data_IF_221874217303
#
_entry.id   IF_221874217303
#
_cell.length_a   1.000
_cell.length_b   1.000
_cell.length_c   1.000
_cell.angle_alpha   90.00
_cell.angle_beta   90.00
_cell.angle_gamma   90.00
#
_symmetry.space_group_name_H-M   'P 1'
#
loop_
_entity.id
_entity.type
_entity.pdbx_description
1 polymer ?
#
# COMPACT_ATOMS: atom_id res chain seq x y z
N UNK A 1 3.13 -19.78 1.10
CA UNK A 1 3.13 -18.45 0.84
C UNK A 1 1.82 -17.54 0.08
N UNK A 2 1.58 -17.94 -1.32
CA UNK A 2 0.52 -17.74 -2.01
C UNK A 2 -0.75 -17.76 -1.39
N UNK A 3 -1.16 -18.21 -0.64
CA UNK A 3 -2.68 -18.35 0.22
C UNK A 3 -3.08 -17.18 1.29
N UNK A 4 -1.59 -16.74 2.05
CA UNK A 4 -1.50 -15.75 2.78
C UNK A 4 -2.00 -14.33 2.41
N UNK A 5 -1.06 -14.30 1.28
CA UNK A 5 -1.18 -13.23 0.37
C UNK A 5 -2.25 -12.48 -0.32
N UNK A 6 -2.97 -13.48 -0.80
CA UNK A 6 -4.39 -13.20 -1.44
C UNK A 6 -5.49 -13.21 -0.26
N UNK A 7 -5.18 -13.59 1.34
CA UNK A 7 -5.94 -12.53 2.52
C UNK A 7 -6.24 -11.09 2.30
N UNK A 8 -4.55 -10.31 1.60
CA UNK A 8 -4.67 -9.60 1.63
C UNK A 8 -6.09 -8.70 0.25
N UNK A 9 -6.39 -9.26 -0.81
CA UNK A 9 -6.95 -9.00 -1.77
C UNK A 9 -8.18 -9.39 -1.24
N UNK A 10 -8.86 -9.78 0.21
CA UNK A 10 -9.73 -10.42 0.44
C UNK A 10 -10.47 -9.19 1.11
N UNK A 11 -9.57 -7.87 1.75
CA UNK A 11 -9.81 -6.79 2.55
C UNK A 11 -10.31 -5.69 1.42
N UNK A 12 -11.65 -5.58 1.72
CA UNK A 12 -12.50 -4.90 0.77
C UNK A 12 -12.13 -3.12 0.61
N UNK A 13 -11.90 -2.47 2.06
CA UNK A 13 -11.06 -1.39 1.83
C UNK A 13 -9.86 -1.20 1.03
N UNK A 14 -9.38 -0.76 0.15
CA UNK A 14 -8.80 -0.09 -0.19
C UNK A 14 -7.37 0.13 0.88
N UNK A 15 -7.34 1.13 1.56
CA UNK A 15 -6.53 2.01 2.28
C UNK A 15 -6.26 0.52 3.42
N UNK A 16 -7.19 0.04 3.93
CA UNK A 16 -7.09 -1.13 4.80
C UNK A 16 -5.89 -1.96 4.93
N UNK A 17 -6.20 -2.50 3.45
CA UNK A 17 -5.68 -3.76 2.43
C UNK A 17 -4.07 -3.11 2.44
N UNK A 18 -4.12 -1.80 1.48
CA UNK A 18 -2.86 -0.90 2.02
C UNK A 18 -2.08 -0.85 3.13
N UNK A 19 -2.48 -0.36 4.04
CA UNK A 19 -2.22 -0.91 5.74
C UNK A 19 -1.33 -2.09 5.63
N UNK A 20 -1.72 -3.56 5.53
CA UNK A 20 -1.73 -4.42 5.59
C UNK A 20 -0.80 -4.86 4.78
N UNK A 21 -0.69 -4.87 3.89
CA UNK A 21 0.30 -5.36 2.60
C UNK A 21 1.81 -4.08 3.09
N UNK A 22 1.66 -2.78 3.59
CA UNK A 22 2.89 -2.17 4.50
C UNK A 22 3.39 -2.91 5.85
N UNK A 23 2.44 -3.70 6.12
CA UNK A 23 3.17 -4.60 7.63
C UNK A 23 3.70 -5.51 6.92
N UNK A 24 3.00 -6.70 5.74
CA UNK A 24 3.82 -7.82 4.93
C UNK A 24 5.07 -7.21 5.00
N UNK A 25 4.87 -6.23 4.28
CA UNK A 25 6.96 -5.74 3.48
C UNK A 25 7.95 -5.40 4.70
N UNK A 26 7.30 -5.12 5.71
CA UNK A 26 7.91 -5.17 7.10
C UNK A 26 8.48 -6.60 7.40
N UNK A 27 7.34 -6.96 7.90
CA UNK A 27 7.86 -8.64 8.78
C UNK A 27 8.27 -9.52 7.55
N UNK A 28 7.72 -9.72 6.22
CA UNK A 28 8.21 -10.59 5.23
C UNK A 28 9.01 -9.50 4.07
N UNK A 29 10.29 -9.42 4.11
CA UNK A 29 10.77 -8.32 3.01
C UNK A 29 11.09 -9.01 1.91
N UNK A 30 11.08 -10.50 1.74
CA UNK A 30 11.32 -11.26 0.59
C UNK A 30 9.92 -11.68 -0.31
N UNK A 31 8.69 -11.68 0.61
CA UNK A 31 7.18 -11.26 -0.65
C UNK A 31 6.78 -9.95 -1.07
N UNK A 32 8.02 -9.51 -1.60
CA UNK A 32 7.84 -8.07 -2.03
C UNK A 32 6.86 -7.71 -3.31
N UNK A 33 6.43 -8.55 -3.84
CA UNK A 33 6.18 -8.24 -5.28
C UNK A 33 4.52 -7.64 -5.12
N UNK A 34 3.62 -8.79 -4.46
CA UNK A 34 1.99 -8.66 -4.18
C UNK A 34 1.41 -7.28 -3.82
N UNK A 35 2.67 -7.29 -2.51
CA UNK A 35 2.44 -6.37 -1.66
C UNK A 35 2.65 -5.02 -2.05
N UNK A 36 3.76 -4.43 -2.67
CA UNK A 36 3.87 -3.26 -3.41
C UNK A 36 3.00 -2.81 -4.45
N UNK A 37 2.51 -4.05 -5.24
CA UNK A 37 1.45 -3.36 -5.67
C UNK A 37 0.58 -2.81 -5.31
N UNK A 38 -0.37 -3.26 -4.37
CA UNK A 38 -1.62 -3.40 -3.80
C UNK A 38 -1.28 -1.54 -3.34
N UNK A 39 0.08 -1.49 -2.71
CA UNK A 39 0.05 -0.19 -2.15
C UNK A 39 0.29 1.08 -3.45
N UNK A 40 0.67 0.43 -4.34
CA UNK A 40 1.03 1.65 -5.41
C UNK A 40 -0.61 2.01 -6.05
N UNK A 41 -1.33 0.70 -6.31
CA UNK A 41 -2.64 0.99 -6.74
C UNK A 41 -3.50 1.60 -5.81
N UNK A 42 -3.44 1.57 -4.49
CA UNK A 42 -3.99 2.51 -3.64
C UNK A 42 -3.36 4.03 -4.00
N UNK A 43 -2.41 4.11 -3.60
CA UNK A 43 -1.57 5.77 -3.99
C UNK A 43 -2.08 6.13 -4.68
N UNK A 44 -2.22 5.56 -5.95
CA UNK A 44 -2.36 6.20 -7.31
C UNK A 44 -3.42 6.45 -7.54
N UNK A 45 -4.55 5.59 -6.80
CA UNK A 45 -5.86 6.24 -6.82
C UNK A 45 -6.19 7.13 -6.12
N UNK A 46 -5.93 7.00 -4.88
CA UNK A 46 -6.42 8.36 -4.08
C UNK A 46 -5.66 9.42 -4.70
N UNK A 47 -4.50 9.51 -5.28
CA UNK A 47 -3.89 10.38 -5.65
C UNK A 47 -4.62 10.92 -6.91
N UNK A 48 -5.19 10.07 -7.72
CA UNK A 48 -6.17 10.36 -8.77
C UNK A 48 -7.29 11.22 -8.40
N UNK A 49 -8.08 10.55 -7.15
CA UNK A 49 -8.94 11.21 -6.71
C UNK A 49 -9.02 12.49 -6.41
N UNK A 50 -7.55 13.29 -6.41
CA UNK A 50 -7.57 14.49 -5.51
C UNK A 50 -6.64 14.83 -4.21
N UNK A 51 -6.83 13.77 -3.61
CA UNK A 51 -5.89 13.53 -2.19
C UNK A 51 -4.41 14.01 -2.31
N UNK A 52 -4.13 14.27 -0.92
CA UNK A 52 -2.55 14.80 -1.35
C UNK A 52 -1.23 14.05 -0.43
N UNK A 53 -0.32 14.05 -1.18
CA UNK A 53 0.40 12.90 -0.36
C UNK A 53 0.55 12.32 1.18
N UNK A 54 0.66 13.92 1.89
CA UNK A 54 0.69 14.13 3.16
C UNK A 54 -0.75 13.22 3.80
N UNK A 55 -2.23 13.40 3.10
CA UNK A 55 -3.29 12.36 3.51
C UNK A 55 -3.14 11.09 2.92
N UNK A 56 -2.22 10.91 2.30
CA UNK A 56 -2.49 9.42 1.81
C UNK A 56 -1.72 8.90 2.45
N UNK A 57 -0.01 9.28 3.12
CA UNK A 57 0.38 8.71 3.87
C UNK A 57 -0.25 8.10 5.32
N UNK A 58 -1.00 9.39 5.79
CA UNK A 58 -1.80 9.05 6.93
C UNK A 58 -2.80 7.87 6.83
N UNK A 59 -3.55 7.90 5.19
CA UNK A 59 -4.41 6.94 5.20
C UNK A 59 -3.69 5.53 5.28
N UNK A 60 -2.74 5.10 4.50
CA UNK A 60 -2.16 4.30 4.71
C UNK A 60 -1.04 3.64 5.61
N UNK A 61 -0.98 4.20 7.02
CA UNK A 61 -0.36 4.20 8.18
C UNK A 61 1.49 4.34 7.75
N UNK A 62 1.61 5.39 7.00
CA UNK A 62 2.80 5.99 6.57
C UNK A 62 3.32 7.53 6.42
N UNK A 63 4.23 7.94 6.26
CA UNK A 63 4.47 9.09 5.70
C UNK A 63 4.48 9.53 4.55
N UNK A 64 4.19 10.88 4.34
CA UNK A 64 4.41 11.80 2.94
C UNK A 64 5.48 11.16 2.27
N UNK A 65 6.60 11.51 2.95
CA UNK A 65 8.03 10.95 1.55
C UNK A 65 7.88 9.42 1.10
N UNK A 66 7.08 8.70 1.90
CA UNK A 66 6.83 7.35 1.70
C UNK A 66 5.95 7.34 0.75
N UNK A 67 4.75 7.64 0.64
CA UNK A 67 3.29 7.85 -0.25
C UNK A 67 4.21 7.97 -1.60
N UNK A 68 4.94 9.67 -1.85
CA UNK A 68 5.23 9.67 -2.78
C UNK A 68 5.95 8.43 -3.41
N UNK A 69 7.06 8.28 -2.77
CA UNK A 69 8.33 6.77 -3.31
C UNK A 69 7.05 5.78 -4.16
N UNK A 70 6.23 5.49 -2.97
CA UNK A 70 5.28 4.17 -3.63
C UNK A 70 4.81 4.71 -4.82
N UNK A 71 4.01 5.83 -5.00
CA UNK A 71 3.80 6.51 -6.06
C UNK A 71 4.93 6.58 -7.71
N UNK A 72 5.51 6.77 -7.23
CA UNK A 72 6.73 6.82 -8.24
C UNK A 72 7.03 5.36 -8.25
N UNK A 73 6.79 4.52 -7.86
CA UNK A 73 7.12 3.54 -8.14
C UNK A 73 8.69 3.01 -6.98
N UNK A 74 9.19 3.69 -6.33
CA UNK A 74 10.61 3.51 -5.79
C UNK A 74 10.37 2.90 -4.06
#
# INVERSE_FOLDING_TARGET
>A
MRAALRGLESIQDAAVRAQAAGLVLREWPGEGTLPKEIRQQTVDAQHQGGMDFPEIGQLIGTDRSRAWRIWKGM
#
